data_IF_892360516696
#
_entry.id   IF_892360516696
#
_cell.length_a   1.000
_cell.length_b   1.000
_cell.length_c   1.000
_cell.angle_alpha   90.00
_cell.angle_beta   90.00
_cell.angle_gamma   90.00
#
_symmetry.space_group_name_H-M   'P 1'
#
loop_
_entity.id
_entity.type
_entity.pdbx_description
1 polymer ?
#
# COMPACT_ATOMS: atom_id res chain seq x y z
N UNK A 1 -8.59 -32.81 7.28
CA UNK A 1 -8.46 -31.09 8.28
C UNK A 1 -8.59 -30.38 7.01
N UNK A 2 -9.33 -28.91 7.61
CA UNK A 2 -9.71 -28.09 6.94
C UNK A 2 -8.16 -27.26 7.05
N UNK A 3 -7.62 -27.86 5.82
CA UNK A 3 -5.97 -26.94 5.74
C UNK A 3 -6.76 -25.71 5.01
N UNK A 4 -6.53 -24.48 5.30
CA UNK A 4 -6.49 -23.44 3.95
C UNK A 4 -6.43 -22.03 5.29
N UNK A 5 -6.22 -21.02 4.49
CA UNK A 5 -6.30 -19.35 5.45
C UNK A 5 -7.16 -19.08 7.16
N UNK A 6 -8.40 -20.08 6.86
CA UNK A 6 -9.15 -19.87 8.65
C UNK A 6 -8.72 -20.82 9.58
N UNK A 7 -7.67 -22.14 9.20
CA UNK A 7 -7.15 -22.90 10.09
C UNK A 7 -6.01 -22.17 10.65
N UNK A 8 -5.25 -21.57 9.60
CA UNK A 8 -3.58 -20.92 10.75
C UNK A 8 -4.31 -19.58 11.01
N UNK A 9 -5.54 -19.11 11.06
CA UNK A 9 -5.84 -17.97 11.31
C UNK A 9 -6.17 -18.12 12.83
N UNK A 10 -7.08 -19.21 13.03
CA UNK A 10 -7.76 -19.93 14.26
C UNK A 10 -6.16 -20.03 15.21
N UNK A 11 -5.39 -20.96 14.24
CA UNK A 11 -4.02 -20.72 15.39
C UNK A 11 -3.64 -20.07 15.53
N UNK A 12 -3.43 -18.75 15.00
CA UNK A 12 -2.62 -17.91 15.51
C UNK A 12 -3.46 -16.76 16.70
N UNK A 13 -4.61 -16.94 16.34
CA UNK A 13 -5.87 -16.34 17.93
C UNK A 13 -5.31 -17.36 19.07
N UNK A 14 -5.32 -18.59 18.65
CA UNK A 14 -5.04 -19.97 19.97
C UNK A 14 -3.86 -19.63 20.46
N UNK A 15 -2.68 -19.12 19.79
CA UNK A 15 -1.36 -18.98 20.08
C UNK A 15 -0.86 -17.19 20.84
N UNK A 16 -2.39 -16.68 20.55
CA UNK A 16 -2.07 -15.00 21.42
C UNK A 16 -1.64 -14.23 20.58
N UNK A 17 -1.46 -14.85 19.44
CA UNK A 17 0.04 -14.08 18.23
C UNK A 17 -1.16 -12.64 17.39
N UNK A 18 -2.60 -13.31 17.87
CA UNK A 18 -3.61 -12.51 16.83
C UNK A 18 -4.55 -12.05 18.14
N UNK A 19 -5.33 -10.92 18.25
CA UNK A 19 -6.48 -10.63 19.13
C UNK A 19 -7.64 -10.72 18.03
N UNK A 20 -8.90 -11.60 18.73
CA UNK A 20 -10.05 -11.70 18.00
C UNK A 20 -10.57 -10.24 17.05
N UNK A 21 -10.75 -10.56 16.48
CA UNK A 21 -11.64 -9.48 15.27
C UNK A 21 -12.49 -10.15 14.56
N UNK A 22 -13.80 -9.44 14.56
CA UNK A 22 -15.19 -10.08 13.94
C UNK A 22 -14.50 -9.49 12.28
N UNK A 23 -14.14 -8.50 12.06
CA UNK A 23 -14.15 -8.03 10.55
C UNK A 23 -12.97 -8.71 10.13
N UNK A 24 -12.06 -9.15 10.66
CA UNK A 24 -10.84 -9.91 10.27
C UNK A 24 -11.60 -11.52 10.19
N UNK A 25 -12.51 -11.63 11.15
CA UNK A 25 -12.54 -13.31 10.84
C UNK A 25 -13.64 -13.22 9.45
N UNK A 26 -14.26 -12.05 9.52
CA UNK A 26 -15.57 -12.50 8.18
C UNK A 26 -14.90 -12.44 6.96
N UNK A 27 -13.29 -11.23 6.66
CA UNK A 27 -12.54 -11.55 5.99
C UNK A 27 -11.62 -12.81 5.40
N UNK A 28 -11.51 -13.60 6.55
CA UNK A 28 -10.76 -14.96 6.72
C UNK A 28 -11.48 -16.01 5.97
N UNK A 29 -12.48 -15.95 6.45
CA UNK A 29 -14.24 -16.79 6.21
C UNK A 29 -14.46 -16.47 4.56
N UNK A 30 -14.19 -15.26 4.37
CA UNK A 30 -14.59 -14.93 2.62
C UNK A 30 -13.47 -15.61 1.77
N UNK A 31 -11.91 -15.55 2.18
CA UNK A 31 -10.93 -16.15 1.73
C UNK A 31 -11.19 -17.35 1.59
N UNK A 32 -11.17 -18.23 2.58
CA UNK A 32 -11.35 -19.56 2.68
C UNK A 32 -12.55 -20.28 1.90
N UNK A 33 -13.36 -19.27 1.51
CA UNK A 33 -14.82 -19.80 1.00
C UNK A 33 -13.68 -19.60 -1.01
N UNK A 34 -13.46 -18.75 -0.98
CA UNK A 34 -12.49 -18.85 -2.53
C UNK A 34 -11.28 -19.63 -2.55
N UNK A 35 -10.76 -19.92 -1.15
CA UNK A 35 -9.64 -21.16 -1.27
C UNK A 35 -10.06 -22.39 -1.99
N UNK A 36 -11.62 -23.12 -1.14
CA UNK A 36 -11.86 -24.16 -1.51
C UNK A 36 -12.59 -23.88 -2.91
N UNK A 37 -12.98 -22.58 -3.84
CA UNK A 37 -13.87 -22.70 -4.96
C UNK A 37 -12.37 -23.21 -5.85
N UNK A 38 -11.37 -22.05 -5.43
CA UNK A 38 -10.13 -22.11 -5.96
C UNK A 38 -8.78 -24.04 -6.49
N UNK A 39 -9.76 -24.83 -5.74
CA UNK A 39 -9.45 -26.15 -5.68
C UNK A 39 -9.71 -27.02 -7.02
N UNK A 40 -8.80 -27.15 -7.48
CA UNK A 40 -8.72 -27.88 -8.62
C UNK A 40 -8.42 -26.74 -10.32
N UNK A 41 -8.96 -25.47 -9.53
CA UNK A 41 -9.03 -24.36 -11.03
C UNK A 41 -7.81 -24.18 -11.71
N UNK A 42 -8.47 -24.34 -12.90
CA UNK A 42 -7.51 -24.03 -14.33
C UNK A 42 -7.88 -23.09 -15.04
N UNK A 43 -7.98 -22.05 -15.66
CA UNK A 43 -8.01 -21.38 -16.56
C UNK A 43 -8.68 -22.01 -17.78
N UNK A 44 -9.37 -21.38 -18.64
CA UNK A 44 -9.57 -22.37 -19.71
C UNK A 44 -8.99 -21.64 -20.93
N UNK A 45 -8.29 -20.37 -20.75
CA UNK A 45 -7.55 -20.12 -21.95
C UNK A 45 -5.95 -20.29 -21.83
N UNK A 46 -5.54 -20.84 -20.98
CA UNK A 46 -4.09 -21.70 -21.18
C UNK A 46 -3.70 -21.97 -22.56
N UNK A 47 -2.77 -21.69 -22.98
CA UNK A 47 -2.82 -22.05 -24.57
C UNK A 47 -1.72 -22.92 -25.41
N UNK A 48 -2.31 -24.54 -24.20
CA UNK A 48 -1.76 -25.20 -24.95
C UNK A 48 -2.55 -26.35 -25.77
N UNK A 49 -3.98 -25.93 -25.72
CA UNK A 49 -4.42 -26.74 -26.73
C UNK A 49 -4.43 -26.72 -28.57
N UNK A 50 -3.40 -26.99 -28.89
CA UNK A 50 -3.21 -27.32 -30.58
C UNK A 50 -4.29 -28.28 -30.77
N UNK A 51 -4.95 -29.20 -30.00
CA UNK A 51 -5.84 -30.15 -30.34
C UNK A 51 -7.91 -29.43 -30.39
N UNK A 52 -7.47 -28.10 -29.55
CA UNK A 52 -8.92 -27.39 -29.91
C UNK A 52 -9.17 -27.26 -31.38
N UNK A 53 -8.29 -27.06 -32.37
CA UNK A 53 -8.51 -26.75 -33.78
C UNK A 53 -8.66 -27.93 -34.48
N UNK A 54 -8.57 -29.57 -34.17
CA UNK A 54 -9.15 -30.62 -34.66
C UNK A 54 -10.28 -31.54 -34.18
N UNK A 55 -11.78 -30.65 -34.22
CA UNK A 55 -13.08 -31.21 -34.44
C UNK A 55 -13.78 -32.00 -33.81
N UNK A 56 -12.55 -32.51 -32.10
CA UNK A 56 -13.08 -33.41 -31.67
C UNK A 56 -13.38 -32.59 -29.42
N UNK A 57 -13.79 -31.20 -29.81
CA UNK A 57 -14.34 -30.80 -29.11
C UNK A 57 -15.18 -30.26 -27.99
N UNK A 58 -15.26 -31.44 -26.51
CA UNK A 58 -15.83 -31.14 -26.04
C UNK A 58 -16.93 -29.98 -26.06
N UNK A 59 -18.18 -30.17 -25.80
CA UNK A 59 -18.93 -28.73 -25.64
C UNK A 59 -18.50 -27.87 -24.53
N UNK A 60 -18.85 -26.41 -24.67
CA UNK A 60 -18.27 -25.10 -24.21
C UNK A 60 -19.13 -25.58 -22.73
N UNK A 61 -19.85 -26.42 -22.36
CA UNK A 61 -20.60 -26.34 -21.45
C UNK A 61 -20.71 -26.86 -19.74
N UNK A 62 -19.37 -27.13 -19.82
CA UNK A 62 -18.90 -27.97 -18.58
C UNK A 62 -17.23 -27.48 -17.95
N UNK A 63 -17.58 -26.14 -18.03
CA UNK A 63 -16.38 -25.29 -17.53
C UNK A 63 -16.67 -24.04 -16.69
N UNK A 64 -16.95 -24.85 -15.37
CA UNK A 64 -17.28 -23.97 -14.02
C UNK A 64 -16.63 -22.48 -14.67
N UNK A 65 -17.61 -21.68 -14.29
CA UNK A 65 -16.99 -20.02 -14.42
C UNK A 65 -16.10 -20.04 -13.02
N UNK A 66 -14.89 -19.05 -13.88
CA UNK A 66 -13.92 -18.53 -12.72
C UNK A 66 -14.40 -18.60 -11.55
N UNK A 67 -13.76 -18.24 -10.50
CA UNK A 67 -14.41 -18.31 -9.23
C UNK A 67 -14.49 -16.64 -8.98
N UNK A 68 -15.23 -16.15 -7.88
CA UNK A 68 -15.32 -14.67 -7.80
C UNK A 68 -14.05 -14.25 -7.29
N UNK A 69 -13.13 -13.24 -7.75
CA UNK A 69 -12.62 -12.44 -7.04
C UNK A 69 -12.89 -11.99 -5.30
N UNK A 70 -11.76 -11.42 -4.77
CA UNK A 70 -12.26 -10.50 -3.55
C UNK A 70 -11.40 -9.00 -3.64
N UNK A 71 -12.10 -7.95 -3.47
CA UNK A 71 -11.82 -6.88 -3.21
C UNK A 71 -11.80 -5.81 -1.43
N UNK A 72 -11.04 -5.93 -0.70
CA UNK A 72 -10.59 -5.80 0.59
C UNK A 72 -10.35 -4.25 0.69
N UNK A 73 -10.95 -3.62 1.66
CA UNK A 73 -10.77 -2.05 1.54
C UNK A 73 -11.11 -1.70 3.06
N UNK A 74 -10.33 -0.52 3.39
CA UNK A 74 -10.80 0.00 4.65
C UNK A 74 -9.58 0.62 4.91
N UNK A 75 -9.21 1.05 6.54
CA UNK A 75 -8.04 2.00 6.61
C UNK A 75 -6.87 1.30 6.99
N UNK A 76 -5.68 1.97 6.85
CA UNK A 76 -4.34 1.13 7.28
C UNK A 76 -4.63 0.23 8.74
N UNK A 77 -3.60 -1.37 8.77
CA UNK A 77 -4.09 -1.45 10.11
C UNK A 77 -5.16 -1.85 10.54
N UNK A 78 -6.09 -2.19 9.26
CA UNK A 78 -6.92 -2.95 9.80
C UNK A 78 -6.72 -4.18 9.78
N UNK A 79 -5.40 -4.98 9.21
CA UNK A 79 -5.15 -6.98 9.17
C UNK A 79 -5.60 -7.35 7.36
N UNK A 80 -5.74 -6.14 6.72
CA UNK A 80 -5.97 -7.09 4.62
C UNK A 80 -4.71 -7.55 4.36
N UNK A 81 -3.74 -7.30 4.81
CA UNK A 81 -2.35 -7.91 4.32
C UNK A 81 -2.37 -8.73 5.05
N UNK A 82 -2.65 -9.37 6.56
CA UNK A 82 -2.11 -10.32 6.89
C UNK A 82 -3.22 -11.06 6.39
N UNK A 83 -4.53 -11.02 6.23
CA UNK A 83 -5.75 -11.62 5.68
C UNK A 83 -5.16 -12.20 4.36
N UNK A 84 -4.61 -11.50 3.15
CA UNK A 84 -3.70 -11.62 2.20
C UNK A 84 -2.64 -13.03 2.12
N UNK A 85 -1.81 -12.57 3.56
CA UNK A 85 -1.16 -13.47 3.27
C UNK A 85 -0.87 -15.10 3.97
N UNK A 86 -2.00 -14.91 5.06
CA UNK A 86 -2.61 -16.17 5.22
C UNK A 86 -3.62 -16.99 4.02
N UNK A 87 -4.48 -16.17 3.02
CA UNK A 87 -4.70 -16.93 1.88
C UNK A 87 -3.71 -17.11 0.81
N UNK A 88 -2.60 -16.45 0.67
CA UNK A 88 -1.50 -16.44 -0.39
C UNK A 88 -0.75 -17.82 0.07
N UNK A 89 -0.25 -17.69 1.03
CA UNK A 89 0.31 -19.08 1.94
C UNK A 89 -0.47 -20.22 1.34
N UNK A 90 -1.66 -20.19 1.68
CA UNK A 90 -2.05 -21.84 1.54
C UNK A 90 -3.29 -21.66 0.43
N UNK A 91 -3.26 -20.88 -0.71
CA UNK A 91 -4.19 -21.08 -2.07
C UNK A 91 -3.41 -22.07 -2.55
N UNK A 92 -4.85 -23.19 -3.48
CA UNK A 92 -4.44 -24.39 -4.00
C UNK A 92 -4.60 -24.16 -5.34
N UNK A 93 -3.26 -22.95 -6.00
CA UNK A 93 -3.62 -22.63 -7.39
C UNK A 93 -1.39 -22.72 -7.41
N UNK A 94 -1.65 -23.95 -8.67
CA UNK A 94 -0.12 -23.90 -9.25
C UNK A 94 0.57 -22.55 -9.67
N UNK A 95 -0.43 -21.62 -10.19
CA UNK A 95 0.10 -20.37 -10.70
C UNK A 95 -0.34 -19.21 -9.77
N UNK A 96 0.32 -19.00 -9.09
CA UNK A 96 0.02 -17.73 -8.15
C UNK A 96 0.78 -16.39 -8.30
N UNK A 97 0.67 -15.28 -8.37
CA UNK A 97 1.48 -14.13 -7.75
C UNK A 97 1.10 -13.31 -6.81
N UNK A 98 1.89 -12.77 -5.99
CA UNK A 98 1.26 -11.46 -5.06
C UNK A 98 2.81 -10.88 -5.40
N UNK A 99 2.08 -8.97 -5.61
CA UNK A 99 2.68 -7.88 -6.21
C UNK A 99 1.81 -6.88 -5.53
N UNK A 100 2.78 -5.81 -5.31
CA UNK A 100 2.27 -4.49 -4.99
C UNK A 100 1.87 -4.08 -6.40
N UNK A 101 0.62 -3.15 -6.36
CA UNK A 101 0.12 -2.62 -7.50
C UNK A 101 0.93 -1.76 -8.51
N UNK A 102 1.65 -0.71 -7.90
CA UNK A 102 2.16 -0.12 -8.81
C UNK A 102 3.85 -0.58 -9.49
N UNK A 103 4.32 -1.76 -8.55
CA UNK A 103 5.72 -2.69 -9.62
C UNK A 103 4.55 -3.45 -10.78
N UNK A 104 3.20 -4.11 -10.37
CA UNK A 104 2.60 -4.49 -11.18
C UNK A 104 2.23 -3.63 -12.93
N UNK A 105 1.78 -2.17 -12.51
CA UNK A 105 1.99 -1.55 -13.73
C UNK A 105 3.25 -1.14 -14.09
N UNK A 106 4.18 -0.69 -13.53
CA UNK A 106 5.24 -0.59 -14.39
C UNK A 106 6.02 -1.65 -15.01
N UNK A 107 5.50 -3.22 -15.00
CA UNK A 107 6.07 -4.56 -15.19
C UNK A 107 5.31 -4.37 -16.64
N UNK A 108 3.81 -4.12 -16.28
CA UNK A 108 2.74 -4.17 -17.37
C UNK A 108 3.01 -2.99 -18.33
N UNK A 109 3.20 -1.73 -18.13
CA UNK A 109 4.27 -0.56 -19.53
C UNK A 109 5.31 -1.54 -19.98
N UNK A 110 6.25 -1.71 -19.15
CA UNK A 110 7.43 -2.22 -20.00
C UNK A 110 7.04 -3.03 -21.12
N UNK A 111 6.09 -4.11 -20.52
CA UNK A 111 5.44 -5.65 -21.56
C UNK A 111 4.61 -4.95 -23.04
N UNK A 112 3.79 -3.88 -22.52
CA UNK A 112 3.07 -3.03 -23.47
C UNK A 112 4.19 -2.15 -24.49
N UNK A 113 5.10 -1.70 -24.00
CA UNK A 113 6.35 -0.91 -24.87
C UNK A 113 6.98 -2.00 -25.59
N UNK A 114 7.64 -2.93 -25.16
CA UNK A 114 8.13 -4.16 -25.81
C UNK A 114 7.28 -4.38 -27.06
N UNK A 115 5.88 -5.12 -26.64
CA UNK A 115 5.02 -5.21 -27.30
C UNK A 115 4.92 -3.86 -28.92
N UNK A 116 4.48 -2.74 -28.36
CA UNK A 116 4.15 -1.79 -29.37
C UNK A 116 5.40 -1.78 -30.27
N UNK A 117 6.59 -2.20 -29.78
CA UNK A 117 7.77 -2.17 -30.77
C UNK A 117 7.79 -2.97 -32.01
N UNK A 118 7.10 -4.20 -31.33
CA UNK A 118 6.94 -5.43 -32.29
C UNK A 118 6.03 -4.94 -33.05
N UNK A 119 4.77 -4.63 -32.83
CA UNK A 119 3.50 -4.16 -33.07
C UNK A 119 3.32 -2.99 -34.60
N UNK A 120 4.71 -2.14 -34.00
CA UNK A 120 4.70 -1.11 -35.31
C UNK A 120 4.98 -1.34 -36.19
N UNK A 121 5.53 -2.82 -36.68
CA UNK A 121 5.78 -3.47 -37.84
C UNK A 121 4.10 -3.91 -39.00
N UNK A 122 2.96 -4.21 -37.51
CA UNK A 122 1.82 -5.51 -38.23
C UNK A 122 0.75 -4.36 -37.25
N UNK A 123 0.58 -3.53 -36.92
CA UNK A 123 -0.90 -2.75 -36.26
C UNK A 123 -1.15 -3.55 -35.26
N UNK A 124 -1.49 -3.06 -34.02
CA UNK A 124 -1.89 -4.28 -32.93
C UNK A 124 -2.11 -3.29 -31.93
N UNK A 125 -3.28 -4.00 -31.12
CA UNK A 125 -3.79 -3.10 -29.75
C UNK A 125 -2.64 -4.67 -28.75
N UNK A 126 -1.26 -3.42 -28.35
CA UNK A 126 -0.79 -4.18 -27.59
C UNK A 126 -1.39 -5.19 -25.95
N UNK A 127 -3.02 -4.67 -25.99
CA UNK A 127 -3.33 -5.24 -24.53
C UNK A 127 -3.35 -6.88 -24.37
N UNK A 128 -4.53 -7.12 -25.12
CA UNK A 128 -4.94 -8.60 -25.38
C UNK A 128 -3.31 -9.38 -25.17
N UNK A 129 -2.56 -9.32 -26.10
CA UNK A 129 -1.27 -10.20 -26.12
C UNK A 129 -0.47 -9.58 -24.35
N UNK A 130 -0.29 -8.75 -24.23
CA UNK A 130 0.12 -8.92 -22.66
C UNK A 130 -0.74 -9.52 -21.42
N UNK A 131 -2.41 -9.35 -21.81
CA UNK A 131 -3.08 -9.70 -20.67
C UNK A 131 -2.67 -11.23 -20.87
N UNK A 132 -2.62 -12.24 -22.16
CA UNK A 132 -2.17 -13.15 -22.36
C UNK A 132 -0.45 -14.02 -21.87
N UNK A 133 0.50 -12.88 -21.63
CA UNK A 133 1.52 -13.09 -21.18
C UNK A 133 1.18 -13.30 -19.67
N UNK A 134 0.75 -12.28 -19.24
CA UNK A 134 0.30 -12.28 -17.80
C UNK A 134 -0.50 -13.68 -17.10
N UNK A 135 -2.01 -14.34 -18.23
CA UNK A 135 -2.58 -15.22 -17.37
C UNK A 135 -1.82 -16.48 -17.53
N UNK A 136 -0.47 -16.74 -18.61
CA UNK A 136 -0.04 -17.64 -18.24
C UNK A 136 1.21 -17.75 -17.56
N UNK A 137 1.25 -16.53 -16.87
CA UNK A 137 1.95 -16.61 -15.48
C UNK A 137 1.45 -16.45 -14.19
N UNK A 138 0.44 -16.14 -14.17
CA UNK A 138 -0.83 -16.24 -13.06
C UNK A 138 -2.09 -16.71 -13.24
N UNK A 139 -2.79 -17.55 -12.63
CA UNK A 139 -4.00 -17.74 -12.73
C UNK A 139 -4.55 -17.18 -11.27
N UNK A 140 -3.88 -16.94 -10.76
CA UNK A 140 -4.45 -16.41 -8.83
C UNK A 140 -3.10 -14.72 -8.97
N UNK A 141 -4.31 -13.60 -9.35
CA UNK A 141 -3.03 -12.42 -8.72
C UNK A 141 -3.64 -11.63 -7.42
N UNK A 142 -2.89 -11.41 -6.42
CA UNK A 142 -2.72 -11.16 -5.25
C UNK A 142 -2.24 -9.75 -5.22
N UNK A 143 -2.70 -8.79 -5.38
CA UNK A 143 -2.62 -7.14 -5.08
C UNK A 143 -2.31 -6.92 -3.90
N UNK A 144 -1.21 -6.22 -3.24
CA UNK A 144 -1.23 -5.39 -2.03
C UNK A 144 -0.94 -3.72 -2.27
N UNK A 145 -1.76 -3.66 -1.67
CA UNK A 145 -1.89 -1.96 -2.06
C UNK A 145 -2.69 -1.53 -3.42
N UNK A 146 -3.85 -1.81 -3.54
CA UNK A 146 -4.22 -1.40 -4.63
C UNK A 146 -4.59 -0.02 -5.19
N UNK A 147 -3.82 1.05 -5.34
CA UNK A 147 -3.78 2.38 -5.80
C UNK A 147 -4.17 2.67 -7.10
N UNK A 148 -4.73 3.86 -7.57
CA UNK A 148 -4.46 4.20 -8.68
C UNK A 148 -4.61 6.03 -8.79
N UNK A 149 -3.37 6.22 -8.73
CA UNK A 149 -3.24 7.82 -8.82
C UNK A 149 -2.74 8.43 -10.47
N UNK A 150 -2.09 7.67 -11.48
CA UNK A 150 -1.61 8.21 -12.30
C UNK A 150 -2.81 7.89 -13.93
N UNK A 151 -2.88 8.74 -14.51
CA UNK A 151 -3.75 8.72 -15.31
C UNK A 151 -3.14 7.47 -16.68
N UNK A 152 -2.16 8.00 -16.79
CA UNK A 152 -1.01 6.38 -17.67
C UNK A 152 -1.76 5.16 -17.07
N UNK A 153 -2.52 4.85 -15.61
CA UNK A 153 -2.24 3.71 -15.60
C UNK A 153 -4.18 3.28 -15.88
N UNK A 154 -4.47 4.75 -15.07
CA UNK A 154 -6.11 4.62 -15.35
C UNK A 154 -6.96 4.37 -16.61
N UNK A 155 -6.03 5.02 -17.92
CA UNK A 155 -6.48 4.36 -19.04
C UNK A 155 -6.23 3.41 -20.03
N UNK A 156 -5.40 2.20 -18.91
CA UNK A 156 -5.03 0.97 -19.42
C UNK A 156 -5.67 0.02 -18.78
N UNK A 157 -5.83 0.55 -17.36
CA UNK A 157 -6.29 -0.80 -16.73
C UNK A 157 -7.99 -1.41 -16.67
N UNK A 158 -8.80 -0.73 -17.19
CA UNK A 158 -10.05 -0.99 -17.68
C UNK A 158 -9.70 -2.45 -18.55
N UNK A 159 -8.98 -2.12 -19.49
CA UNK A 159 -9.12 -2.78 -20.55
C UNK A 159 -8.36 -4.16 -20.37
N UNK A 160 -7.40 -3.93 -19.58
CA UNK A 160 -6.25 -4.61 -19.52
C UNK A 160 -7.10 -6.07 -18.26
N UNK A 161 -7.55 -5.31 -17.33
CA UNK A 161 -8.73 -6.23 -16.38
C UNK A 161 -9.60 -7.06 -17.13
N UNK A 162 -10.29 -6.34 -18.09
CA UNK A 162 -11.36 -7.05 -18.72
C UNK A 162 -10.27 -8.20 -19.62
N UNK A 163 -9.68 -8.20 -20.32
CA UNK A 163 -8.76 -9.17 -20.82
C UNK A 163 -8.72 -9.83 -19.65
N UNK A 164 -7.74 -9.62 -18.75
CA UNK A 164 -7.42 -10.77 -17.79
C UNK A 164 -8.55 -11.75 -16.98
N UNK A 165 -9.51 -11.09 -17.05
CA UNK A 165 -10.81 -11.66 -16.52
C UNK A 165 -11.67 -12.87 -17.60
N UNK A 166 -11.49 -11.96 -18.63
CA UNK A 166 -12.31 -12.77 -20.09
C UNK A 166 -11.29 -14.24 -20.13
N UNK A 167 -9.62 -14.16 -19.78
CA UNK A 167 -8.93 -15.29 -19.76
C UNK A 167 -8.96 -16.05 -18.38
N UNK A 168 -10.04 -15.94 -17.13
CA UNK A 168 -10.26 -16.59 -16.21
C UNK A 168 -8.87 -16.41 -14.85
N UNK A 169 -8.21 -15.43 -15.42
CA UNK A 169 -7.76 -14.56 -14.22
C UNK A 169 -8.63 -14.52 -12.26
N UNK A 170 -8.37 -15.06 -11.62
CA UNK A 170 -8.92 -14.48 -10.27
C UNK A 170 -7.86 -13.58 -9.92
N UNK A 171 -8.33 -12.39 -9.16
CA UNK A 171 -8.06 -11.18 -8.47
C UNK A 171 -8.74 -11.45 -7.16
N UNK A 172 -7.51 -10.99 -6.18
CA UNK A 172 -7.24 -10.76 -5.05
C UNK A 172 -7.18 -9.66 -4.64
N UNK A 173 -7.54 -8.17 -4.13
CA UNK A 173 -6.84 -7.33 -3.82
C UNK A 173 -7.01 -6.47 -2.18
N UNK A 174 -5.78 -6.16 -2.07
CA UNK A 174 -6.26 -5.11 -0.71
C UNK A 174 -6.20 -3.70 -1.07
N UNK A 175 -6.57 -2.53 -0.20
CA UNK A 175 -6.74 -1.33 -0.67
C UNK A 175 -7.22 -0.57 0.70
N UNK A 176 -6.53 0.61 0.87
CA UNK A 176 -7.12 2.04 1.35
C UNK A 176 -8.47 2.67 1.01
N UNK A 177 -8.92 2.57 -0.38
CA UNK A 177 -9.91 3.03 -0.45
C UNK A 177 -10.89 1.85 -1.03
N UNK A 178 -12.15 2.30 -1.19
CA UNK A 178 -13.41 2.00 -1.73
C UNK A 178 -13.10 1.75 -3.21
N UNK A 179 -13.73 1.28 -3.79
CA UNK A 179 -13.39 0.76 -5.43
C UNK A 179 -13.79 2.64 -6.12
N UNK A 180 -14.95 2.94 -5.24
CA UNK A 180 -15.90 4.49 -5.47
C UNK A 180 -14.46 5.55 -5.51
N UNK A 181 -13.75 5.23 -4.32
CA UNK A 181 -12.52 6.45 -4.48
C UNK A 181 -11.54 6.05 -4.74
N UNK A 182 -11.12 5.18 -5.91
CA UNK A 182 -10.13 4.63 -6.75
C UNK A 182 -9.71 6.33 -7.74
N UNK A 183 -8.82 6.80 -7.71
CA UNK A 183 -8.78 7.63 -9.01
C UNK A 183 -9.62 8.64 -8.68
N UNK A 184 -10.03 8.82 -7.52
CA UNK A 184 -10.89 10.07 -6.82
C UNK A 184 -10.48 11.68 -7.21
N UNK A 185 -10.84 12.23 -8.12
CA UNK A 185 -10.41 13.83 -8.73
C UNK A 185 -9.13 13.46 -9.96
N UNK A 186 -9.31 12.27 -10.26
CA UNK A 186 -8.21 11.87 -11.31
C UNK A 186 -8.88 12.91 -12.89
N UNK A 187 -7.67 13.23 -13.78
CA UNK A 187 -8.19 14.07 -14.87
C UNK A 187 -8.57 12.48 -15.68
N UNK A 188 -9.83 13.15 -16.97
CA UNK A 188 -10.41 12.38 -17.70
C UNK A 188 -11.30 11.25 -16.09
N UNK A 189 -11.25 11.06 -15.13
CA UNK A 189 -12.00 10.38 -13.83
C UNK A 189 -13.62 9.40 -14.50
N UNK A 190 -14.28 10.18 -15.57
CA UNK A 190 -15.44 9.15 -16.40
C UNK A 190 -14.86 8.18 -17.24
N UNK A 191 -13.54 8.41 -17.72
CA UNK A 191 -13.19 7.12 -18.83
C UNK A 191 -12.82 5.75 -17.40
N UNK A 192 -12.47 6.18 -16.31
CA UNK A 192 -12.05 5.14 -15.08
C UNK A 192 -13.30 4.67 -14.51
N UNK A 193 -14.44 5.41 -14.69
CA UNK A 193 -15.69 4.82 -13.96
C UNK A 193 -15.82 3.33 -14.72
N UNK A 194 -15.79 2.66 -15.81
CA UNK A 194 -16.17 1.60 -16.32
C UNK A 194 -15.25 0.26 -15.57
N UNK A 195 -14.29 1.02 -15.32
CA UNK A 195 -13.01 0.05 -14.63
C UNK A 195 -13.64 -0.18 -13.00
N UNK A 196 -13.97 0.77 -12.42
CA UNK A 196 -15.05 0.62 -10.95
C UNK A 196 -16.04 -0.24 -11.16
N UNK A 197 -16.87 0.00 -12.53
CA UNK A 197 -17.98 -1.01 -12.54
C UNK A 197 -17.36 -2.41 -12.69
N UNK A 198 -16.63 -2.85 -13.77
CA UNK A 198 -15.92 -4.03 -13.69
C UNK A 198 -15.35 -4.62 -12.42
N UNK A 199 -14.98 -3.94 -11.54
CA UNK A 199 -14.27 -4.57 -9.99
C UNK A 199 -15.45 -4.95 -9.42
N UNK A 200 -16.67 -3.95 -9.78
CA UNK A 200 -17.88 -4.42 -8.71
C UNK A 200 -18.34 -5.40 -8.75
N UNK A 201 -18.29 -5.48 -10.26
CA UNK A 201 -19.13 -6.93 -10.48
C UNK A 201 -18.58 -8.26 -10.74
N UNK A 202 -17.27 -7.97 -10.98
CA UNK A 202 -15.91 -9.04 -11.28
C UNK A 202 -15.57 -9.51 -9.41
N UNK A 203 -15.47 -8.86 -8.55
CA UNK A 203 -15.05 -8.67 -7.24
C UNK A 203 -16.57 -8.64 -6.32
N UNK A 204 -16.17 -9.42 -5.48
CA UNK A 204 -16.70 -9.39 -3.73
C UNK A 204 -16.10 -8.13 -3.00
N UNK A 205 -16.32 -6.97 -3.33
CA UNK A 205 -15.88 -5.80 -2.50
C UNK A 205 -16.65 -6.02 -0.83
N UNK A 206 -15.63 -5.90 0.01
CA UNK A 206 -15.83 -6.46 1.17
C UNK A 206 -14.64 -5.23 2.17
N UNK A 207 -15.16 -4.37 3.10
CA UNK A 207 -14.98 -3.66 3.74
C UNK A 207 -14.29 -4.33 5.09
N UNK A 208 -13.17 -3.92 5.49
CA UNK A 208 -12.23 -4.47 7.12
C UNK A 208 -12.36 -3.01 7.59
N UNK A 209 -13.60 -2.83 8.14
CA UNK A 209 -13.77 -1.93 8.73
C UNK A 209 -14.01 -2.21 10.45
N UNK A 210 -12.90 -2.63 11.56
CA UNK A 210 -13.00 -3.15 12.84
C UNK A 210 -12.37 -1.81 13.43
N UNK A 211 -13.75 -1.88 14.74
CA UNK A 211 -12.91 -0.47 14.92
C UNK A 211 -11.55 -0.31 16.00
N UNK A 212 -10.87 -1.33 15.78
CA UNK A 212 -9.31 -1.82 16.20
C UNK A 212 -8.16 -1.83 15.54
N UNK A 213 -7.75 -1.01 15.94
CA UNK A 213 -6.59 -0.17 14.45
C UNK A 213 -5.11 -1.40 15.09
N UNK A 214 -4.82 -2.69 15.28
CA UNK A 214 -4.30 -3.28 15.74
C UNK A 214 -2.66 -3.08 15.46
N UNK A 215 -1.91 -1.70 14.78
CA UNK A 215 -0.99 -1.44 14.83
C UNK A 215 -0.96 -0.49 15.74
N UNK A 216 -1.67 0.03 16.22
CA UNK A 216 -1.94 1.44 17.61
C UNK A 216 -1.81 0.21 18.92
N UNK A 217 -2.09 -0.98 18.85
CA UNK A 217 -1.87 -1.68 19.77
C UNK A 217 -0.28 -2.35 19.98
N UNK A 218 0.39 -2.05 18.57
CA UNK A 218 1.82 -2.21 18.81
C UNK A 218 2.22 -1.42 19.35
N UNK A 219 2.58 -0.29 18.69
CA UNK A 219 2.86 0.67 19.21
C UNK A 219 2.60 1.60 20.51
N UNK A 220 1.53 1.09 21.17
CA UNK A 220 1.33 1.36 22.57
C UNK A 220 2.38 0.84 23.83
N UNK A 221 3.46 1.75 23.97
CA UNK A 221 3.96 1.43 25.40
C UNK A 221 5.58 1.34 24.74
N UNK A 222 6.03 1.47 23.54
CA UNK A 222 6.56 1.59 22.78
C UNK A 222 7.64 2.76 22.85
N UNK A 223 8.53 3.38 23.16
CA UNK A 223 9.38 4.67 22.78
C UNK A 223 9.50 4.56 20.93
N UNK A 224 9.10 5.63 20.79
CA UNK A 224 9.23 6.40 19.55
C UNK A 224 10.25 7.15 18.95
N UNK A 225 11.11 7.69 20.42
CA UNK A 225 12.25 8.76 19.88
C UNK A 225 13.53 8.16 20.99
N UNK A 226 14.87 7.95 19.86
CA UNK A 226 15.57 7.45 20.66
C UNK A 226 16.62 8.20 20.62
N UNK A 227 16.85 8.29 21.82
CA UNK A 227 18.49 9.35 21.92
C UNK A 227 19.30 9.21 22.79
N UNK A 228 20.53 8.61 23.17
CA UNK A 228 20.94 8.96 22.08
C UNK A 228 21.73 8.29 20.76
N UNK A 229 22.23 8.41 19.98
CA UNK A 229 22.94 7.32 18.75
C UNK A 229 23.96 6.03 19.15
N UNK A 230 22.90 5.06 19.61
CA UNK A 230 23.66 4.06 19.85
C UNK A 230 23.02 2.94 19.20
N UNK A 231 23.96 1.42 19.51
CA UNK A 231 23.59 0.13 19.09
C UNK A 231 22.14 -0.01 19.64
N UNK A 232 21.70 0.32 20.72
CA UNK A 232 20.46 0.10 21.62
C UNK A 232 19.24 1.55 20.56
N UNK A 233 19.56 2.17 20.51
CA UNK A 233 18.74 2.73 19.89
C UNK A 233 18.37 2.07 17.66
N UNK A 234 19.62 1.81 17.16
CA UNK A 234 19.86 0.95 16.11
C UNK A 234 18.62 -0.26 15.97
N UNK A 235 19.14 -1.11 16.96
CA UNK A 235 18.03 -2.44 17.54
C UNK A 235 16.69 -1.72 17.84
N UNK A 236 16.27 -1.33 18.66
CA UNK A 236 14.77 -0.62 18.91
C UNK A 236 14.39 -0.12 17.71
N UNK A 237 14.93 0.34 16.73
CA UNK A 237 14.51 0.66 15.47
C UNK A 237 13.96 -0.47 14.51
N UNK A 238 15.27 -1.21 13.98
CA UNK A 238 15.39 -2.38 13.87
C UNK A 238 14.21 -3.31 14.56
N UNK A 239 13.97 -3.84 15.81
CA UNK A 239 12.95 -4.28 16.16
C UNK A 239 11.19 -3.84 15.99
N UNK A 240 11.19 -2.65 16.07
CA UNK A 240 10.08 -1.47 15.97
C UNK A 240 9.59 -2.15 14.75
N UNK A 241 10.30 -1.64 13.31
CA UNK A 241 10.47 -2.04 11.86
C UNK A 241 9.64 -3.81 11.65
N UNK A 242 10.33 -4.73 12.42
CA UNK A 242 10.31 -5.91 12.39
C UNK A 242 8.68 -6.13 13.02
N UNK A 243 7.98 -5.59 13.91
CA UNK A 243 7.04 -5.32 14.79
C UNK A 243 5.79 -4.72 13.98
N UNK A 244 6.30 -3.74 13.63
CA UNK A 244 5.04 -3.26 12.62
C UNK A 244 4.57 -4.09 11.37
N UNK A 245 5.68 -4.24 10.71
CA UNK A 245 5.79 -5.19 9.82
C UNK A 245 5.43 -6.57 9.71
N UNK A 246 5.07 -7.30 10.79
CA UNK A 246 4.69 -8.61 10.61
C UNK A 246 6.39 -9.48 10.09
N UNK A 247 7.02 -9.02 10.64
CA UNK A 247 8.58 -9.60 10.31
C UNK A 247 8.90 -9.71 8.67
N UNK A 248 8.04 -8.99 7.84
CA UNK A 248 8.20 -8.59 6.60
C UNK A 248 9.42 -8.33 6.04
N UNK A 249 10.31 -8.76 5.28
CA UNK A 249 11.45 -8.09 4.88
C UNK A 249 10.92 -7.39 4.04
N UNK A 250 11.80 -5.87 4.45
CA UNK A 250 11.48 -4.62 4.19
C UNK A 250 12.35 -4.43 2.41
N UNK A 251 11.58 -4.06 1.47
CA UNK A 251 12.47 -4.24 -0.21
C UNK A 251 12.40 -2.42 -0.50
N UNK A 252 13.04 -2.38 -1.08
CA UNK A 252 13.43 -0.99 -1.76
C UNK A 252 12.10 -0.52 -2.62
N UNK A 253 11.65 0.78 -2.11
CA UNK A 253 10.62 1.27 -2.72
C UNK A 253 10.64 2.39 -3.49
N UNK A 254 9.79 3.17 -4.00
CA UNK A 254 9.86 4.49 -4.64
C UNK A 254 8.58 5.57 -4.17
N UNK A 255 8.48 6.64 -3.98
CA UNK A 255 7.13 7.35 -4.07
C UNK A 255 7.18 8.53 -5.12
N UNK A 256 6.47 8.55 -6.09
CA UNK A 256 6.19 9.52 -7.58
C UNK A 256 5.64 10.33 -6.97
N UNK A 257 6.37 11.90 -7.17
CA UNK A 257 5.90 13.28 -7.25
C UNK A 257 5.70 14.04 -8.57
N UNK A 258 5.16 14.21 -9.11
CA UNK A 258 5.32 15.57 -9.74
C UNK A 258 5.91 15.21 -11.03
N UNK A 259 5.76 13.84 -11.58
CA UNK A 259 6.60 13.32 -12.48
C UNK A 259 8.49 13.37 -11.92
N UNK A 260 9.26 13.13 -10.77
CA UNK A 260 10.39 12.58 -9.88
C UNK A 260 9.79 11.58 -9.31
N UNK A 261 10.87 10.54 -8.93
CA UNK A 261 11.29 9.51 -7.88
C UNK A 261 11.42 9.92 -6.78
N UNK A 262 11.08 9.59 -5.77
CA UNK A 262 12.10 9.96 -4.17
C UNK A 262 12.19 8.03 -3.69
N UNK A 263 13.48 7.55 -4.04
CA UNK A 263 13.89 6.48 -3.45
C UNK A 263 13.64 6.49 -1.68
N UNK A 264 12.95 5.21 -2.06
CA UNK A 264 13.14 4.55 -0.55
C UNK A 264 13.75 3.42 0.04
N UNK A 265 14.65 3.45 0.64
CA UNK A 265 15.39 2.33 0.94
C UNK A 265 15.24 1.11 1.17
N UNK A 266 13.90 1.00 2.13
CA UNK A 266 13.31 0.00 2.59
C UNK A 266 12.46 0.32 3.25
N UNK A 267 10.98 -0.59 2.77
CA UNK A 267 9.71 0.09 2.96
C UNK A 267 8.92 -1.64 3.28
N UNK A 268 8.10 -1.67 3.96
CA UNK A 268 7.18 -2.45 3.93
C UNK A 268 5.99 -2.43 4.59
N UNK A 269 4.74 -3.01 4.23
CA UNK A 269 3.31 -2.87 5.10
C UNK A 269 2.81 -1.45 5.16
N UNK A 270 3.06 -0.44 4.59
CA UNK A 270 3.11 1.27 4.59
C UNK A 270 3.95 1.73 5.60
N UNK A 271 5.12 1.10 6.55
CA UNK A 271 6.26 1.31 6.80
C UNK A 271 7.58 1.77 5.97
N UNK A 272 7.56 2.95 6.26
CA UNK A 272 8.77 3.54 5.45
C UNK A 272 10.02 3.71 6.72
N UNK A 273 11.33 3.29 6.14
CA UNK A 273 12.60 3.67 6.68
C UNK A 273 13.22 4.49 5.83
N UNK A 274 14.11 5.79 6.15
CA UNK A 274 14.84 6.38 5.61
C UNK A 274 16.31 6.92 6.23
N UNK A 275 16.97 7.20 5.82
CA UNK A 275 18.24 7.61 7.09
C UNK A 275 18.14 9.55 7.36
N UNK A 276 18.33 9.47 8.03
CA UNK A 276 18.81 11.39 7.69
C UNK A 276 19.02 11.96 6.67
N UNK A 277 19.87 10.87 5.98
CA UNK A 277 20.37 12.16 4.72
C UNK A 277 19.04 11.53 3.58
N UNK A 278 18.74 10.45 3.53
CA UNK A 278 17.78 10.09 2.48
C UNK A 278 16.71 11.33 2.13
N UNK A 279 16.30 12.01 3.45
CA UNK A 279 15.37 13.01 3.38
C UNK A 279 15.97 14.07 3.59
N UNK A 280 17.25 14.84 4.16
CA UNK A 280 17.37 16.14 4.43
C UNK A 280 18.23 16.37 3.69
N UNK A 281 19.51 15.49 2.96
CA UNK A 281 20.66 15.92 2.52
C UNK A 281 20.18 16.13 1.14
N UNK A 282 19.22 15.58 0.62
CA UNK A 282 18.40 15.41 -0.96
C UNK A 282 17.99 16.89 -1.09
N UNK A 283 17.88 17.27 -2.43
CA UNK A 283 17.17 18.17 -2.60
C UNK A 283 15.23 17.93 -2.86
N UNK A 284 14.68 17.47 -1.31
CA UNK A 284 13.64 17.33 -1.11
C UNK A 284 12.77 18.83 -0.78
N UNK A 285 11.71 18.92 -0.92
CA UNK A 285 10.68 19.89 -0.52
C UNK A 285 9.52 19.51 -0.09
N UNK A 286 8.56 20.81 0.34
CA UNK A 286 7.50 20.38 1.17
C UNK A 286 6.37 18.80 0.08
N UNK A 287 6.47 19.30 -0.92
CA UNK A 287 5.03 18.60 -1.47
C UNK A 287 5.77 17.25 -2.03
N UNK A 288 7.12 16.75 -1.86
CA UNK A 288 8.03 15.85 -1.63
C UNK A 288 7.67 15.14 -0.29
N UNK A 289 8.27 15.66 0.81
CA UNK A 289 7.45 15.04 2.37
C UNK A 289 5.86 14.56 2.47
N UNK A 290 5.17 15.52 2.15
CA UNK A 290 3.79 15.51 1.91
C UNK A 290 3.52 14.05 1.23
N UNK A 291 3.78 13.74 0.31
CA UNK A 291 3.28 12.88 -0.68
C UNK A 291 4.57 11.20 0.28
N UNK A 292 5.51 11.66 0.72
CA UNK A 292 6.02 10.47 1.79
C UNK A 292 5.15 10.28 2.43
N UNK A 293 4.58 10.94 3.09
CA UNK A 293 3.40 11.36 4.25
C UNK A 293 1.83 10.58 3.90
N UNK A 294 1.66 10.96 2.88
CA UNK A 294 0.53 10.21 2.18
C UNK A 294 0.62 8.34 1.75
N UNK A 295 1.89 8.15 2.00
CA UNK A 295 1.83 6.83 0.83
C UNK A 295 2.24 6.09 2.39
N UNK A 296 2.58 6.34 3.16
CA UNK A 296 3.24 5.87 4.48
C UNK A 296 2.76 6.40 5.87
N UNK A 297 2.20 5.48 6.41
CA UNK A 297 1.48 5.50 7.69
C UNK A 297 2.36 5.71 8.94
N UNK A 298 3.62 5.37 8.42
CA UNK A 298 4.65 5.05 9.92
C UNK A 298 5.88 5.47 9.17
N UNK A 299 6.66 6.73 9.11
CA UNK A 299 8.19 6.86 8.69
C UNK A 299 9.19 6.45 10.50
N UNK A 300 10.06 5.59 9.90
CA UNK A 300 11.31 5.67 10.82
C UNK A 300 12.08 6.07 10.03
N UNK A 301 13.10 7.26 11.06
CA UNK A 301 14.25 7.79 10.29
C UNK A 301 15.53 7.74 11.52
N UNK A 302 16.63 7.06 10.64
CA UNK A 302 17.79 7.05 11.81
C UNK A 302 18.63 7.93 11.80
N UNK A 303 19.30 8.13 12.40
CA UNK A 303 20.63 8.90 12.14
C UNK A 303 20.68 10.36 12.50
N UNK A 304 19.48 11.05 13.13
CA UNK A 304 19.19 12.54 12.65
C UNK A 304 20.65 13.20 13.85
N UNK A 305 21.17 13.67 12.82
CA UNK A 305 22.28 14.59 14.14
C UNK A 305 21.98 15.66 14.41
N UNK A 306 22.48 16.47 15.76
CA UNK A 306 22.78 17.46 15.88
C UNK A 306 22.53 18.75 15.22
N UNK A 307 21.65 19.56 14.64
CA UNK A 307 21.58 20.93 13.95
C UNK A 307 22.03 22.11 14.36
N UNK A 308 22.69 22.88 13.48
CA UNK A 308 23.19 23.90 13.54
C UNK A 308 23.48 24.45 12.60
N UNK A 309 24.55 25.59 12.50
CA UNK A 309 24.75 26.89 11.38
C UNK A 309 25.19 25.78 10.64
N UNK A 310 25.84 24.92 10.39
CA UNK A 310 26.78 24.43 9.58
C UNK A 310 25.70 23.55 8.25
N UNK A 311 24.70 23.18 9.03
CA UNK A 311 23.78 22.15 8.45
C UNK A 311 21.99 23.06 8.37
N UNK A 312 22.51 24.30 8.64
CA UNK A 312 20.90 25.07 7.88
C UNK A 312 20.12 24.56 6.99
N UNK A 313 20.05 24.64 5.99
CA UNK A 313 19.30 23.82 5.18
C UNK A 313 18.52 22.71 4.75
N UNK A 314 19.52 21.64 6.03
CA UNK A 314 19.39 20.37 6.39
C UNK A 314 18.33 20.40 7.22
N UNK A 315 18.27 21.13 8.38
CA UNK A 315 17.92 21.25 9.74
C UNK A 315 15.88 22.30 8.99
N UNK A 316 16.19 22.66 8.03
CA UNK A 316 15.05 23.51 7.38
C UNK A 316 13.73 22.54 6.59
N UNK A 317 15.00 21.77 5.63
CA UNK A 317 14.35 20.37 5.29
C UNK A 317 13.76 19.60 6.85
N UNK A 318 14.44 19.51 7.71
CA UNK A 318 13.50 18.59 8.77
C UNK A 318 12.48 19.15 9.06
N UNK A 319 12.49 20.16 9.46
CA UNK A 319 11.37 21.23 9.86
C UNK A 319 10.15 20.88 9.12
N UNK A 320 10.15 20.78 7.73
CA UNK A 320 9.56 20.52 6.96
C UNK A 320 8.79 18.76 6.68
N UNK A 321 9.65 17.81 6.93
CA UNK A 321 9.36 16.69 7.01
C UNK A 321 8.36 16.51 8.16
N UNK A 322 8.94 17.22 9.19
CA UNK A 322 8.01 16.94 11.00
C UNK A 322 6.81 17.57 10.51
N UNK A 323 6.88 18.31 9.85
CA UNK A 323 4.96 19.23 9.68
C UNK A 323 4.23 18.70 8.46
N UNK A 324 5.41 17.89 7.40
CA UNK A 324 4.27 17.20 6.91
C UNK A 324 3.86 15.68 7.35
N UNK A 325 4.68 15.07 7.92
CA UNK A 325 4.35 14.09 9.05
C UNK A 325 3.13 14.79 9.51
N UNK A 326 3.40 15.25 10.76
CA UNK A 326 2.10 15.72 11.78
C UNK A 326 1.06 16.04 11.15
N UNK A 327 0.55 17.11 9.96
CA UNK A 327 -0.42 17.21 9.38
C UNK A 327 -0.76 16.09 9.24
N UNK A 328 -0.39 14.98 8.51
CA UNK A 328 -0.94 13.46 8.10
C UNK A 328 -1.09 12.80 9.08
N UNK A 329 -0.64 13.10 10.37
CA UNK A 329 -0.95 11.55 11.25
C UNK A 329 -0.04 10.70 11.12
N UNK A 330 1.13 10.86 10.70
CA UNK A 330 2.08 9.59 10.53
C UNK A 330 2.77 9.17 12.10
N UNK A 331 3.02 8.21 12.08
CA UNK A 331 3.66 7.96 13.17
C UNK A 331 5.24 8.09 12.57
N UNK A 332 5.80 8.96 13.43
CA UNK A 332 7.26 9.42 13.52
C UNK A 332 7.90 8.43 14.31
N UNK A 333 8.61 7.56 14.07
CA UNK A 333 9.91 6.87 14.97
C UNK A 333 11.23 7.37 14.40
N UNK A 334 12.06 7.89 15.35
CA UNK A 334 13.68 8.22 14.94
C UNK A 334 14.52 7.83 15.81
N UNK A 335 15.90 7.88 15.54
CA UNK A 335 16.99 8.02 16.55
C UNK A 335 18.11 9.41 16.28
N UNK A 336 18.55 9.87 16.89
CA UNK A 336 18.74 11.28 17.30
C UNK A 336 19.96 11.71 18.00
N UNK A 337 21.04 12.11 17.57
CA UNK A 337 21.76 12.55 18.30
C UNK A 337 21.42 13.10 20.04
N UNK A 338 20.44 13.55 20.06
CA UNK A 338 20.01 14.40 21.36
C UNK A 338 18.24 14.34 21.28
N UNK A 339 18.38 14.84 22.26
CA UNK A 339 16.49 14.56 22.51
C UNK A 339 15.98 16.26 21.63
N UNK A 340 14.55 16.29 21.70
CA UNK A 340 14.31 17.48 20.99
C UNK A 340 14.50 18.51 20.88
N UNK A 341 14.33 18.99 22.35
CA UNK A 341 14.79 20.10 22.95
C UNK A 341 15.99 20.27 22.76
N UNK A 342 17.18 19.68 22.74
CA UNK A 342 18.52 19.58 22.50
C UNK A 342 19.07 19.51 20.96
N UNK A 343 18.53 19.18 20.36
CA UNK A 343 18.51 18.83 18.36
C UNK A 343 18.88 20.13 17.93
N UNK A 344 18.61 21.21 18.04
CA UNK A 344 18.80 22.81 17.82
C UNK A 344 18.65 23.85 19.00
N UNK A 345 20.06 23.87 19.51
CA UNK A 345 20.26 24.72 20.64
C UNK A 345 20.43 26.45 19.93
N UNK A 346 21.00 26.87 19.05
CA UNK A 346 21.59 28.39 18.62
C UNK A 346 21.73 28.03 17.15
N UNK A 347 21.24 29.32 16.50
CA UNK A 347 21.05 29.49 15.44
C UNK A 347 20.41 30.44 14.51
N UNK A 348 20.06 31.01 13.44
CA UNK A 348 19.14 31.72 12.64
C UNK A 348 17.82 30.43 12.98
N UNK A 349 16.95 30.52 13.12
CA UNK A 349 15.88 29.31 12.81
C UNK A 349 15.17 28.81 14.50
N UNK A 350 16.53 28.81 15.27
CA UNK A 350 16.01 28.55 16.40
C UNK A 350 14.60 28.61 16.89
N UNK A 351 13.68 29.94 16.71
CA UNK A 351 12.50 30.35 17.13
C UNK A 351 11.44 28.87 16.41
N UNK A 352 11.86 29.23 14.81
CA UNK A 352 11.26 28.37 14.21
C UNK A 352 10.94 26.37 14.34
N UNK A 353 12.08 26.31 14.84
CA UNK A 353 12.29 24.73 15.57
C UNK A 353 11.86 24.24 17.10
N UNK A 354 11.36 26.01 17.67
CA UNK A 354 11.04 25.31 18.62
C UNK A 354 9.60 24.57 18.58
N UNK A 355 8.49 25.20 17.08
CA UNK A 355 7.31 24.42 16.88
C UNK A 355 7.82 22.71 16.90
N UNK A 356 8.56 22.73 15.86
CA UNK A 356 9.20 21.61 15.78
C UNK A 356 9.61 20.87 16.50
N UNK A 357 10.20 21.05 18.11
CA UNK A 357 10.73 20.41 19.45
C UNK A 357 8.95 19.98 20.07
N UNK A 358 7.85 20.95 20.23
CA UNK A 358 6.93 20.70 20.34
C UNK A 358 5.92 19.78 19.59
N UNK A 359 6.22 19.56 18.14
CA UNK A 359 5.58 18.87 17.50
C UNK A 359 5.98 17.17 17.95
N UNK A 360 7.14 17.16 17.30
CA UNK A 360 7.78 15.73 17.98
C UNK A 360 7.97 15.80 19.67
N UNK A 361 7.53 16.56 20.37
CA UNK A 361 7.15 15.77 21.71
C UNK A 361 5.82 15.51 21.52
N UNK A 362 4.96 15.88 20.86
CA UNK A 362 3.62 15.49 21.08
C UNK A 362 3.17 14.16 19.58
N UNK A 363 4.10 13.97 19.21
CA UNK A 363 4.55 12.82 18.19
C UNK A 363 4.39 11.97 19.08
N UNK A 364 5.11 11.55 20.74
CA UNK A 364 5.22 10.80 21.28
C UNK A 364 4.47 10.58 21.78
N UNK A 365 3.24 11.14 22.27
CA UNK A 365 2.21 10.95 22.98
C UNK A 365 1.46 9.59 22.50
N UNK A 366 0.13 9.37 23.33
CA UNK A 366 -0.27 7.97 23.25
C UNK A 366 -1.36 8.37 22.51
N UNK A 367 -1.80 9.84 22.65
CA UNK A 367 -3.17 10.31 22.02
C UNK A 367 -3.04 10.72 20.56
N UNK A 368 -1.27 11.30 20.36
CA UNK A 368 -0.81 10.94 18.80
C UNK A 368 -0.88 9.64 17.75
N UNK A 369 -0.21 9.19 19.08
CA UNK A 369 0.28 7.50 18.37
C UNK A 369 -1.29 6.67 17.75
N UNK A 370 -2.12 7.12 18.39
CA UNK A 370 -3.69 6.67 18.58
C UNK A 370 -4.45 7.51 17.10
N UNK A 371 -3.85 8.48 16.59
CA UNK A 371 -4.73 8.94 15.86
C UNK A 371 -4.53 8.44 14.34
N UNK A 372 -5.55 8.20 13.55
CA UNK A 372 -5.94 7.79 12.44
C UNK A 372 -4.90 9.17 11.50
N UNK A 373 -4.64 7.74 10.63
CA UNK A 373 -3.65 9.01 9.70
C UNK A 373 -4.15 9.26 8.39
N UNK A 374 -4.32 10.47 8.62
CA UNK A 374 -5.08 10.87 7.51
C UNK A 374 -4.47 11.46 6.31
N UNK A 375 -4.95 10.14 5.53
CA UNK A 375 -4.43 9.68 3.80
C UNK A 375 -5.08 11.34 2.77
N UNK A 376 -5.09 11.96 1.62
CA UNK A 376 -4.87 12.64 0.94
C UNK A 376 -6.59 12.36 0.58
N UNK A 377 -7.37 11.23 1.06
CA UNK A 377 -8.38 11.29 0.80
C UNK A 377 -9.60 11.96 1.82
N UNK A 378 -9.08 12.05 2.81
CA UNK A 378 -9.87 12.79 4.01
C UNK A 378 -9.87 14.61 4.18
N UNK A 379 -9.33 15.41 3.51
CA UNK A 379 -9.19 16.78 3.27
C UNK A 379 -10.57 17.05 3.12
N UNK A 380 -10.75 16.24 2.25
CA UNK A 380 -12.39 16.09 1.14
C UNK A 380 -13.45 16.74 2.12
N UNK A 381 -13.49 15.90 3.32
CA UNK A 381 -15.00 15.72 4.01
C UNK A 381 -14.53 17.07 5.71
N UNK A 382 -13.96 18.26 5.67
CA UNK A 382 -13.92 19.12 5.90
C UNK A 382 -14.03 20.39 5.39
N UNK A 383 -15.08 20.37 5.61
CA UNK A 383 -15.53 22.11 4.86
C UNK A 383 -14.79 23.12 6.01
N UNK A 384 -14.14 24.20 5.57
CA UNK A 384 -13.90 25.14 6.58
C UNK A 384 -15.07 25.88 6.60
N UNK A 385 -15.53 26.48 7.73
CA UNK A 385 -16.92 27.31 8.58
C UNK A 385 -16.53 28.36 7.26
N UNK A 386 -18.04 28.50 7.04
CA UNK A 386 -18.18 29.52 6.38
C UNK A 386 -17.93 30.75 6.61
N UNK A 387 -16.90 31.61 6.55
CA UNK A 387 -17.15 33.29 6.80
C UNK A 387 -17.74 34.12 6.14
N UNK A 388 -19.07 33.78 6.75
CA UNK A 388 -20.51 34.65 6.60
C UNK A 388 -19.58 36.35 6.61
N UNK A 389 -19.67 36.77 5.18
CA UNK A 389 -19.65 37.98 4.67
C UNK A 389 -20.72 38.64 5.32
N UNK A 390 -20.06 39.90 6.11
CA UNK A 390 -20.45 40.84 6.59
C UNK A 390 -20.55 42.35 5.77
N UNK A 391 -21.37 41.99 5.04
CA UNK A 391 -22.00 43.49 4.09
C UNK A 391 -22.29 44.80 4.95
N UNK A 392 -21.32 45.43 5.10
CA UNK A 392 -21.87 46.92 5.28
C UNK A 392 -21.83 47.87 4.22
#
# INVERSE_FOLDING_TARGET
MSDGPLQNYRQKLASGALKPDQHQALAVDKLQSLHNALKNYRPSAAPDSWFARFGFGRRHKDIDPPPQGIYFYGPVGRGKSMAMDLFYATAPVEKKRRVHFHEFMAEVHARLHRLRQKAKREGGDPIPPTAREIAADAWLLCFDEFDVNDIADAMILGRLFEALFELGVVVVATSNKAPDDLYRNGLHRERFVPFITLIKQKLDVLSVSGDTDFRLDRLRGMPVYHAPLDDTAAAALADTFAQLTDEAPGEPDSVSVLGRRIPVPKAARGVAWFSFDDLCRKALGAGDYLAVADRYHTVIVEGIPRLGKENRNEARRFIHLVDALYERKVNFICSAEAPPEALYREGEGAFEFQRTVSRLMEMQSAEYIAAAHLGRAEEAENPAPDTVTAAQ
#
